data_IF_980401641151
#
_entry.id   IF_980401641151
#
_cell.length_a   1.000
_cell.length_b   1.000
_cell.length_c   1.000
_cell.angle_alpha   90.00
_cell.angle_beta   90.00
_cell.angle_gamma   90.00
#
_symmetry.space_group_name_H-M   'P 1'
#
loop_
_entity.id
_entity.type
_entity.pdbx_description
1 polymer ?
#
# COMPACT_ATOMS: atom_id res chain seq x y z
N UNK A 1 29.87 33.07 23.74
CA UNK A 1 30.06 32.43 22.41
C UNK A 1 29.42 31.37 22.75
N UNK A 2 28.64 30.90 22.17
CA UNK A 2 26.92 29.98 22.39
C UNK A 2 28.11 28.27 21.36
N UNK A 3 28.61 27.88 21.74
CA UNK A 3 28.23 26.49 21.00
C UNK A 3 27.38 25.63 20.37
N UNK A 4 26.48 25.90 19.60
CA UNK A 4 25.32 25.03 19.65
C UNK A 4 25.88 23.96 19.21
N UNK A 5 25.65 23.20 19.93
CA UNK A 5 26.31 21.51 19.99
C UNK A 5 25.48 21.28 18.69
N UNK A 6 26.11 20.74 17.57
CA UNK A 6 26.24 20.55 16.40
C UNK A 6 25.36 19.09 16.78
N UNK A 7 23.87 19.31 16.03
CA UNK A 7 22.89 18.52 16.06
C UNK A 7 23.27 17.51 15.18
N UNK A 8 24.08 16.11 15.36
CA UNK A 8 24.10 15.06 14.68
C UNK A 8 22.57 14.34 14.37
N UNK A 9 22.47 14.55 13.00
CA UNK A 9 20.98 14.42 12.30
C UNK A 9 21.14 12.79 11.88
N UNK A 10 22.06 12.30 11.65
CA UNK A 10 22.69 11.01 11.40
C UNK A 10 22.04 9.66 12.61
N UNK A 11 22.92 10.23 13.57
CA UNK A 11 22.83 9.59 14.98
C UNK A 11 21.57 9.89 15.47
N UNK A 12 20.88 10.97 15.54
CA UNK A 12 19.53 10.91 15.69
C UNK A 12 18.26 9.73 15.10
N UNK A 13 18.75 10.24 13.56
CA UNK A 13 17.52 9.17 12.48
C UNK A 13 18.15 7.79 13.44
N UNK A 14 19.26 7.55 13.35
CA UNK A 14 19.91 6.14 13.51
C UNK A 14 19.40 5.15 14.58
N UNK A 15 18.82 6.20 15.68
CA UNK A 15 18.63 5.73 17.32
C UNK A 15 17.32 5.75 17.00
N UNK A 16 16.62 6.17 16.28
CA UNK A 16 15.02 6.42 16.03
C UNK A 16 14.64 4.98 15.21
N UNK A 17 15.72 4.79 14.05
CA UNK A 17 15.59 3.45 13.52
C UNK A 17 15.30 2.26 14.38
N UNK A 18 16.15 2.07 15.56
CA UNK A 18 16.85 1.19 16.48
C UNK A 18 15.81 1.32 17.55
N UNK A 19 15.29 2.38 17.81
CA UNK A 19 14.29 2.36 18.58
C UNK A 19 12.70 1.88 17.86
N UNK A 20 12.29 2.29 16.65
CA UNK A 20 10.83 1.90 16.24
C UNK A 20 10.63 0.96 15.57
N UNK A 21 12.65 -0.15 14.71
CA UNK A 21 12.62 -0.91 14.19
C UNK A 21 12.63 -1.98 14.67
N UNK A 22 11.38 -2.73 15.87
CA UNK A 22 11.08 -3.79 16.50
C UNK A 22 10.15 -4.21 16.41
N UNK A 23 9.59 -5.19 16.59
CA UNK A 23 8.87 -5.97 16.53
C UNK A 23 7.24 -5.78 17.74
N UNK A 24 7.46 -5.15 18.42
CA UNK A 24 7.01 -4.74 19.60
C UNK A 24 6.18 -3.46 19.11
N UNK A 25 6.35 -2.84 18.00
CA UNK A 25 5.49 -1.75 17.28
C UNK A 25 4.39 -2.49 16.25
N UNK A 26 4.51 -3.36 16.00
CA UNK A 26 3.30 -4.17 14.94
C UNK A 26 2.27 -4.32 15.59
N UNK A 27 2.24 -4.37 16.30
CA UNK A 27 0.53 -4.72 16.54
C UNK A 27 -0.83 -3.96 16.78
N UNK A 28 0.06 -2.07 17.13
CA UNK A 28 -0.58 -1.12 17.00
C UNK A 28 0.07 -0.22 15.46
N UNK A 29 0.55 -0.80 14.87
CA UNK A 29 0.29 -0.32 13.46
C UNK A 29 0.33 -1.00 12.62
N UNK A 30 -0.18 -0.08 11.11
CA UNK A 30 -1.02 -0.78 10.21
C UNK A 30 -0.17 -1.92 9.07
N UNK A 31 1.06 -1.95 9.44
CA UNK A 31 1.89 -3.32 9.13
C UNK A 31 1.46 -4.62 9.59
N UNK A 32 0.79 -4.63 11.16
CA UNK A 32 0.58 -5.80 10.95
C UNK A 32 -0.88 -6.33 9.97
N UNK A 33 -1.36 -5.09 9.32
CA UNK A 33 -2.68 -6.28 8.20
C UNK A 33 -1.79 -7.07 7.52
N UNK A 34 -0.64 -6.82 6.95
CA UNK A 34 0.19 -7.50 5.68
C UNK A 34 0.43 -9.24 6.64
N UNK A 35 0.95 -8.72 7.81
CA UNK A 35 1.17 -9.73 8.26
C UNK A 35 0.84 -10.45 8.80
N UNK A 36 -1.04 -10.49 8.71
CA UNK A 36 -2.15 -11.81 8.95
C UNK A 36 -1.59 -12.66 7.93
N UNK A 37 -0.88 -12.83 6.94
CA UNK A 37 -1.16 -13.29 5.89
C UNK A 37 0.26 -13.86 5.36
N UNK A 38 0.00 -15.30 4.67
CA UNK A 38 1.19 -15.76 4.63
C UNK A 38 1.55 -16.10 2.71
N UNK A 39 0.33 -16.10 2.07
CA UNK A 39 0.31 -15.78 0.50
C UNK A 39 0.54 -14.71 0.06
N UNK A 40 1.60 -14.17 -0.57
CA UNK A 40 2.08 -13.31 -1.06
C UNK A 40 0.98 -12.23 -1.69
N UNK A 41 0.31 -12.51 -2.52
CA UNK A 41 -0.55 -11.69 -3.22
C UNK A 41 -1.58 -10.92 -2.09
N UNK A 42 -1.98 -11.79 -0.87
CA UNK A 42 -2.72 -11.22 0.24
C UNK A 42 -2.05 -10.15 1.20
N UNK A 43 -0.39 -10.15 1.04
CA UNK A 43 0.15 -9.57 1.56
C UNK A 43 0.13 -8.45 0.98
N UNK A 44 0.66 -8.10 -0.37
CA UNK A 44 0.76 -7.04 -1.37
C UNK A 44 -0.77 -6.31 -1.30
N UNK A 45 -2.25 -7.16 -1.24
CA UNK A 45 -3.18 -6.50 -1.26
C UNK A 45 -3.68 -5.89 -0.38
N UNK A 46 -3.31 -6.69 0.59
CA UNK A 46 -3.90 -5.92 2.18
C UNK A 46 -2.67 -4.86 2.48
N UNK A 47 -1.19 -4.94 1.99
CA UNK A 47 -0.40 -3.91 3.01
C UNK A 47 0.00 -3.01 1.27
N UNK A 48 -0.74 -2.93 0.36
CA UNK A 48 -1.17 -1.78 -0.33
C UNK A 48 -2.60 -0.89 0.05
N UNK A 49 -3.87 -1.91 0.42
CA UNK A 49 -4.78 -0.79 1.07
C UNK A 49 -4.53 -0.53 2.12
N UNK A 50 -3.70 -1.32 3.31
CA UNK A 50 -3.31 0.00 4.73
C UNK A 50 -2.60 1.02 4.37
N UNK A 51 -1.72 0.90 3.37
CA UNK A 51 -1.14 1.73 3.25
C UNK A 51 -1.74 3.13 2.48
N UNK A 52 -2.45 2.93 1.73
CA UNK A 52 -3.71 3.90 1.22
C UNK A 52 -4.33 4.44 2.00
N UNK A 53 -4.99 3.55 2.98
CA UNK A 53 -5.78 4.12 3.98
C UNK A 53 -5.07 4.45 5.51
N UNK A 54 -3.68 4.75 5.36
CA UNK A 54 -3.13 5.18 5.96
C UNK A 54 -2.93 7.21 6.64
N UNK A 55 -4.45 7.31 6.65
CA UNK A 55 -4.22 8.24 7.26
C UNK A 55 -5.50 8.80 8.37
N UNK A 56 -5.22 8.98 9.65
CA UNK A 56 -5.91 9.52 10.60
C UNK A 56 -5.17 8.66 12.23
N UNK A 57 -6.47 8.21 12.82
CA UNK A 57 -5.69 7.42 13.88
C UNK A 57 -6.08 5.80 13.55
N UNK A 58 -4.27 5.59 14.46
CA UNK A 58 -3.83 3.88 13.62
C UNK A 58 -4.89 2.78 13.99
N UNK A 59 -5.58 2.79 15.74
CA UNK A 59 -6.33 2.45 15.92
C UNK A 59 -7.85 1.89 14.57
N UNK A 60 -7.97 3.33 14.03
CA UNK A 60 -9.14 2.94 13.30
C UNK A 60 -8.75 2.35 11.79
N UNK A 61 -7.71 2.91 11.53
CA UNK A 61 -6.93 2.09 10.59
C UNK A 61 -6.81 0.90 10.45
N UNK A 62 -6.52 0.18 11.60
CA UNK A 62 -6.42 -1.11 11.65
C UNK A 62 -7.75 -1.70 11.69
N UNK A 63 -8.43 -1.46 12.33
CA UNK A 63 -9.99 -1.93 12.00
C UNK A 63 -10.88 -1.94 10.96
N UNK A 64 -10.38 -0.79 10.09
CA UNK A 64 -10.56 -0.67 8.82
C UNK A 64 -10.16 -1.96 7.53
N UNK A 65 -8.82 -2.17 7.80
CA UNK A 65 -7.95 -2.65 7.30
C UNK A 65 -8.97 -4.10 7.51
N UNK A 66 -8.93 -4.84 8.89
CA UNK A 66 -9.45 -5.85 9.46
C UNK A 66 -11.12 -5.80 8.56
N UNK A 67 -11.88 -4.97 8.82
CA UNK A 67 -13.05 -5.20 8.40
C UNK A 67 -13.11 -5.66 6.73
N UNK A 68 -12.48 -4.75 5.99
CA UNK A 68 -12.00 -5.15 4.54
C UNK A 68 -11.63 -6.91 4.64
N UNK A 69 -11.32 -7.14 5.27
CA UNK A 69 -10.51 -8.57 5.69
C UNK A 69 -11.86 -9.69 5.41
N UNK A 70 -12.95 -8.84 6.45
CA UNK A 70 -13.46 -9.48 6.66
C UNK A 70 -14.60 -10.13 5.37
N UNK A 71 -14.86 -8.48 4.75
CA UNK A 71 -15.84 -8.53 3.40
C UNK A 71 -15.26 -9.02 2.58
N UNK A 72 -13.79 -9.61 2.62
CA UNK A 72 -13.63 -10.26 1.24
C UNK A 72 -12.90 -11.39 1.95
N UNK A 73 -14.16 -12.43 2.82
CA UNK A 73 -13.71 -13.92 3.09
C UNK A 73 -12.58 -14.19 4.05
N UNK A 74 -11.74 -13.41 4.65
CA UNK A 74 -10.14 -13.75 5.05
C UNK A 74 -9.51 -14.01 3.82
N UNK A 75 -9.65 -14.27 2.77
CA UNK A 75 -8.65 -14.27 1.53
C UNK A 75 -8.91 -13.47 0.53
N UNK A 76 -8.11 -11.99 0.26
CA UNK A 76 -8.23 -11.13 -0.33
C UNK A 76 -7.87 -11.00 -1.61
N UNK A 77 -6.87 -12.26 -1.73
CA UNK A 77 -6.44 -12.16 -3.57
C UNK A 77 -7.72 -13.25 -4.61
N UNK A 78 -8.02 -14.33 -3.48
CA UNK A 78 -9.03 -15.19 -3.83
C UNK A 78 -10.40 -14.67 -4.20
N UNK A 79 -10.91 -13.71 -3.63
CA UNK A 79 -11.99 -12.65 -3.22
C UNK A 79 -11.67 -11.88 -4.53
N UNK A 80 -10.51 -10.93 -4.94
CA UNK A 80 -10.13 -10.36 -6.12
C UNK A 80 -10.23 -10.91 -7.61
N UNK A 81 -9.30 -12.63 -7.38
CA UNK A 81 -9.55 -12.74 -8.83
C UNK A 81 -10.93 -13.64 -9.17
N UNK A 82 -11.70 -14.77 -7.94
CA UNK A 82 -12.77 -15.38 -8.32
C UNK A 82 -14.49 -14.49 -7.91
N UNK A 83 -14.39 -13.33 -7.67
CA UNK A 83 -15.39 -12.70 -7.06
C UNK A 83 -16.35 -13.05 -8.42
N UNK A 84 -17.53 -12.91 -8.24
CA UNK A 84 -18.98 -12.76 -8.98
C UNK A 84 -19.56 -11.42 -8.58
N UNK A 85 -20.29 -10.58 -9.42
CA UNK A 85 -20.85 -9.45 -9.18
C UNK A 85 -21.90 -9.56 -8.15
N UNK A 86 -22.37 -10.21 -7.19
CA UNK A 86 -23.06 -10.34 -6.28
C UNK A 86 -22.08 -10.64 -5.03
N UNK A 87 -20.64 -11.14 -5.14
CA UNK A 87 -20.03 -10.54 -3.96
C UNK A 87 -19.31 -9.45 -3.82
N UNK A 88 -19.18 -8.38 -4.49
CA UNK A 88 -19.19 -7.35 -4.92
C UNK A 88 -20.24 -6.19 -3.69
N UNK A 89 -20.74 -7.00 -3.84
CA UNK A 89 -22.10 -6.01 -2.77
C UNK A 89 -21.27 -6.41 -0.87
N UNK A 90 -20.80 -7.00 -0.81
CA UNK A 90 -20.16 -6.53 0.45
C UNK A 90 -19.24 -5.93 1.09
N UNK A 91 -19.24 -4.74 -0.45
CA UNK A 91 -18.15 -3.76 -0.19
C UNK A 91 -18.74 -2.41 -0.36
N UNK A 92 -20.22 -2.66 -0.82
CA UNK A 92 -20.84 -1.40 -0.72
C UNK A 92 -21.38 -1.29 0.80
N UNK A 93 -21.28 0.31 0.68
CA UNK A 93 -20.85 1.24 2.15
C UNK A 93 -19.75 1.38 2.92
N UNK A 94 -18.71 0.45 2.65
CA UNK A 94 -17.25 0.51 3.16
C UNK A 94 -16.83 2.16 2.77
N UNK A 95 -16.13 2.70 4.05
CA UNK A 95 -15.73 3.96 4.71
C UNK A 95 -14.69 4.11 5.26
N UNK A 96 -13.93 4.74 4.91
CA UNK A 96 -12.82 5.02 5.82
C UNK A 96 -12.17 6.45 4.95
N UNK A 97 -12.58 7.66 6.15
CA UNK A 97 -12.69 8.98 5.47
C UNK A 97 -13.55 9.61 4.38
N UNK A 98 -12.29 9.74 3.40
CA UNK A 98 -12.67 9.97 1.87
C UNK A 98 -11.76 8.82 0.91
N UNK A 99 -11.75 8.06 1.61
CA UNK A 99 -11.81 6.84 1.10
C UNK A 99 -13.28 5.79 1.10
N UNK A 100 -13.67 5.38 -0.03
CA UNK A 100 -15.45 4.43 0.22
C UNK A 100 -15.86 3.64 -0.93
N UNK A 101 -16.64 2.75 -0.88
CA UNK A 101 -17.09 1.52 -2.04
C UNK A 101 -16.57 1.90 -3.04
N UNK A 102 -17.04 3.39 -3.35
CA UNK A 102 -16.90 3.57 -4.70
C UNK A 102 -15.66 3.53 -5.50
N UNK A 103 -14.06 3.46 -4.30
CA UNK A 103 -13.00 3.91 -4.73
C UNK A 103 -12.11 2.45 -4.21
N UNK A 104 -12.49 1.41 -3.57
CA UNK A 104 -12.21 0.26 -2.99
C UNK A 104 -12.97 -0.78 -4.48
N UNK A 105 -14.15 -0.84 -4.77
CA UNK A 105 -14.78 -1.40 -6.01
C UNK A 105 -13.67 -1.06 -7.23
N UNK A 106 -13.47 -0.23 -7.39
CA UNK A 106 -12.58 0.39 -8.51
C UNK A 106 -10.73 -0.70 -8.28
N UNK A 107 -10.32 -0.59 -7.46
CA UNK A 107 -9.16 -0.89 -6.79
C UNK A 107 -9.44 -3.02 -6.90
N UNK A 108 -10.56 -3.22 -6.70
CA UNK A 108 -11.00 -4.72 -6.83
C UNK A 108 -10.92 -5.24 -8.26
N UNK A 109 -11.55 -3.66 -9.47
CA UNK A 109 -10.94 -4.62 -10.94
C UNK A 109 -9.87 -4.31 -11.05
N UNK A 110 -9.24 -3.11 -10.60
CA UNK A 110 -7.16 -3.09 -11.12
C UNK A 110 -6.58 -4.35 -10.91
N UNK A 111 -7.24 -4.54 -9.08
CA UNK A 111 -6.25 -6.12 -8.85
C UNK A 111 -6.63 -6.84 -9.96
N UNK A 112 -7.61 -7.66 -9.66
CA UNK A 112 -8.16 -8.16 -10.57
C UNK A 112 -7.97 -8.39 -12.22
N UNK A 113 -8.01 -7.15 -13.05
CA UNK A 113 -7.26 -7.33 -13.92
C UNK A 113 -5.45 -7.38 -13.99
N UNK A 114 -4.93 -6.99 -12.79
CA UNK A 114 -3.53 -6.86 -13.14
C UNK A 114 -3.66 -8.36 -12.50
N UNK A 115 -3.49 -9.09 -11.70
CA UNK A 115 -3.25 -10.10 -11.23
C UNK A 115 -3.54 -11.41 -12.35
N UNK A 116 -5.19 -11.09 -13.37
CA UNK A 116 -4.91 -12.02 -14.50
C UNK A 116 -4.14 -12.00 -15.76
N UNK A 117 -2.45 -10.99 -15.30
CA UNK A 117 -2.00 -10.92 -16.35
C UNK A 117 -0.40 -11.31 -15.65
N UNK A 118 0.00 -10.60 -14.26
CA UNK A 118 0.86 -10.82 -13.46
C UNK A 118 0.50 -11.60 -12.42
N UNK A 119 2.07 -12.26 -11.58
CA UNK A 119 1.99 -13.21 -10.73
C UNK A 119 2.36 -12.36 -9.50
N UNK A 120 2.28 -11.01 -9.00
CA UNK A 120 2.99 -10.09 -8.38
C UNK A 120 2.64 -8.55 -8.62
N UNK A 121 2.06 -7.96 -7.47
CA UNK A 121 2.14 -6.35 -7.43
C UNK A 121 3.02 -5.55 -8.07
N UNK A 122 4.14 -6.15 -7.69
CA UNK A 122 5.80 -5.96 -8.36
C UNK A 122 5.67 -5.41 -9.42
N UNK A 123 5.19 -6.33 -10.80
CA UNK A 123 4.97 -5.93 -11.61
C UNK A 123 4.71 -4.61 -12.17
N UNK A 124 3.50 -4.14 -11.41
CA UNK A 124 3.00 -3.01 -11.79
C UNK A 124 3.72 -1.79 -11.80
N UNK A 125 4.95 -1.99 -10.70
CA UNK A 125 5.87 -0.52 -10.40
C UNK A 125 7.17 -0.35 -11.79
N UNK A 126 7.12 -1.95 -12.39
CA UNK A 126 8.34 -2.15 -13.16
C UNK A 126 7.72 -2.07 -14.73
N UNK A 127 6.84 -1.39 -15.34
CA UNK A 127 6.24 -1.07 -16.22
C UNK A 127 7.27 0.02 -16.67
N UNK A 128 7.79 -0.47 -18.31
CA UNK A 128 8.35 0.52 -19.18
C UNK A 128 9.99 0.73 -18.45
N UNK A 129 10.27 -0.44 -17.75
CA UNK A 129 11.42 -0.72 -17.15
C UNK A 129 12.18 -2.04 -16.63
N UNK A 130 11.18 -3.18 -17.43
CA UNK A 130 11.40 -4.21 -17.15
C UNK A 130 12.54 -5.41 -17.71
N UNK A 131 13.52 -4.43 -18.70
CA UNK A 131 14.70 -4.46 -18.97
C UNK A 131 15.78 -3.64 -18.79
N UNK A 132 15.80 -3.08 -17.66
CA UNK A 132 16.53 -1.82 -16.74
C UNK A 132 17.39 -2.85 -15.66
N UNK A 133 18.62 -2.70 -15.55
CA UNK A 133 19.59 -2.94 -14.47
C UNK A 133 19.05 -2.54 -13.31
N UNK A 134 18.86 -1.18 -13.12
CA UNK A 134 18.60 -0.12 -11.99
C UNK A 134 17.00 0.27 -12.38
N UNK A 135 16.65 0.43 -11.48
CA UNK A 135 14.86 0.81 -11.54
C UNK A 135 14.76 2.49 -11.33
N UNK A 136 14.43 3.52 -12.14
CA UNK A 136 14.26 4.54 -11.80
C UNK A 136 13.06 4.67 -11.16
N UNK A 137 12.91 4.92 -9.76
CA UNK A 137 12.17 5.14 -8.96
C UNK A 137 10.86 6.12 -9.00
N UNK A 138 11.54 7.35 -9.35
CA UNK A 138 10.74 8.52 -10.03
C UNK A 138 9.95 7.98 -11.38
N UNK A 139 10.00 7.34 -11.89
CA UNK A 139 9.58 6.77 -13.31
C UNK A 139 8.78 5.34 -13.25
N UNK A 140 9.04 4.71 -12.08
CA UNK A 140 7.99 3.74 -11.56
C UNK A 140 7.00 4.20 -10.92
N UNK A 141 6.92 5.18 -10.11
CA UNK A 141 6.38 6.01 -9.37
C UNK A 141 5.04 6.16 -9.97
N UNK A 142 5.48 6.95 -11.03
CA UNK A 142 5.11 7.71 -12.44
C UNK A 142 4.40 6.37 -13.19
N UNK A 143 4.46 6.17 -13.66
CA UNK A 143 4.62 4.31 -14.36
C UNK A 143 3.12 3.55 -13.53
N UNK A 144 3.48 3.30 -12.86
CA UNK A 144 2.19 2.80 -11.45
C UNK A 144 0.97 3.94 -11.26
N UNK A 145 1.27 4.75 -11.56
CA UNK A 145 0.03 5.61 -11.44
C UNK A 145 -0.65 5.58 -12.85
N UNK A 146 0.17 5.48 -13.64
CA UNK A 146 -0.72 5.88 -15.38
C UNK A 146 -1.29 4.37 -15.33
N UNK A 147 -0.38 3.20 -14.84
CA UNK A 147 -1.36 1.86 -14.83
C UNK A 147 -2.50 1.76 -14.45
N UNK A 148 -2.47 2.27 -13.07
CA UNK A 148 -3.05 1.57 -11.76
C UNK A 148 -4.89 2.60 -12.66
N UNK A 149 -4.49 3.57 -13.54
CA UNK A 149 -5.60 4.27 -13.86
C UNK A 149 -5.94 3.48 -15.34
N UNK A 150 -5.48 2.71 -15.91
CA UNK A 150 -5.61 2.65 -17.16
C UNK A 150 -6.89 1.60 -18.17
N UNK A 151 -7.65 1.07 -16.80
CA UNK A 151 -9.25 0.61 -17.13
C UNK A 151 -10.13 1.75 -17.66
N UNK A 152 -10.72 1.96 -18.24
CA UNK A 152 -11.53 3.07 -19.06
C UNK A 152 -12.25 3.67 -18.53
N UNK A 153 -13.34 2.98 -17.18
CA UNK A 153 -14.15 3.47 -16.32
C UNK A 153 -13.84 4.07 -14.82
N UNK A 154 -12.29 4.47 -14.57
CA UNK A 154 -11.92 4.62 -13.84
C UNK A 154 -12.48 5.86 -12.77
N UNK A 155 -13.21 5.94 -11.89
CA UNK A 155 -13.69 7.01 -11.22
C UNK A 155 -12.88 8.26 -10.64
N UNK A 156 -13.00 9.17 -11.47
CA UNK A 156 -12.09 10.87 -11.32
C UNK A 156 -11.47 10.71 -9.74
N UNK A 157 -12.84 10.81 -9.04
CA UNK A 157 -12.40 10.84 -7.75
C UNK A 157 -11.50 10.16 -6.76
N UNK A 158 -11.54 8.32 -7.21
CA UNK A 158 -10.56 7.61 -6.99
C UNK A 158 -8.81 8.26 -6.90
N UNK A 159 -8.30 8.97 -8.20
CA UNK A 159 -7.37 9.53 -8.76
C UNK A 159 -6.38 10.19 -7.62
N UNK A 160 -7.31 10.74 -6.35
CA UNK A 160 -6.23 11.30 -4.91
C UNK A 160 -5.90 9.69 -4.08
N UNK A 161 -6.35 9.31 -4.41
CA UNK A 161 -5.44 8.15 -4.01
C UNK A 161 -4.60 7.19 -4.09
N UNK A 162 -4.15 7.35 -5.32
CA UNK A 162 -2.34 6.84 -5.53
C UNK A 162 -2.12 8.30 -6.16
N UNK A 163 -0.82 8.76 -5.79
CA UNK A 163 -0.11 9.97 -5.70
C UNK A 163 1.14 9.69 -6.91
N UNK A 164 1.54 10.36 -7.12
CA UNK A 164 2.99 10.11 -8.21
C UNK A 164 3.71 11.69 -7.99
N UNK A 165 4.88 11.16 -7.95
CA UNK A 165 6.28 12.57 -8.49
C UNK A 165 6.07 13.63 -9.34
N UNK A 166 5.06 13.37 -10.38
CA UNK A 166 4.99 14.27 -11.09
C UNK A 166 3.60 15.04 -10.83
N UNK A 167 3.31 14.74 -9.72
CA UNK A 167 2.10 15.98 -9.31
C UNK A 167 3.18 17.16 -7.93
N UNK A 168 3.90 16.56 -7.93
CA UNK A 168 5.16 17.28 -6.92
C UNK A 168 4.54 16.74 -5.78
N UNK A 169 4.29 15.50 -5.69
CA UNK A 169 4.07 14.96 -4.04
C UNK A 169 5.00 13.74 -3.46
N UNK A 170 4.99 13.99 -2.39
CA UNK A 170 6.08 13.43 -1.55
C UNK A 170 5.84 11.79 -1.52
N UNK A 171 5.10 11.18 -2.32
CA UNK A 171 4.09 9.80 -2.49
C UNK A 171 4.04 9.06 -1.20
N UNK A 172 3.73 9.75 0.08
CA UNK A 172 4.11 9.30 1.09
C UNK A 172 3.61 7.41 1.42
N UNK A 173 2.08 7.51 1.03
CA UNK A 173 1.58 6.18 1.14
C UNK A 173 2.32 4.93 0.39
N UNK A 174 2.56 5.57 -0.54
CA UNK A 174 3.28 3.85 -1.91
C UNK A 174 4.05 3.96 -1.22
N UNK A 175 5.65 5.03 -1.01
CA UNK A 175 6.81 4.58 0.05
C UNK A 175 6.30 3.96 1.03
N UNK A 176 5.75 3.85 1.67
CA UNK A 176 5.03 3.17 2.96
C UNK A 176 5.45 2.11 3.02
N UNK A 177 4.06 1.80 1.70
CA UNK A 177 4.40 0.57 1.05
C UNK A 177 5.12 -0.50 0.57
N UNK A 178 6.26 0.01 -0.58
CA UNK A 178 6.79 -0.38 -1.02
C UNK A 178 8.45 -0.70 0.61
N UNK A 179 8.19 0.16 1.13
CA UNK A 179 9.42 -0.03 2.31
C UNK A 179 8.75 -1.64 3.15
N UNK A 180 7.12 -1.87 2.98
CA UNK A 180 7.14 -2.91 3.80
C UNK A 180 7.08 -4.05 2.65
N UNK A 181 7.25 -3.95 1.42
CA UNK A 181 7.71 -5.16 0.50
C UNK A 181 8.60 -5.28 0.23
N UNK A 182 9.56 -4.54 -0.04
CA UNK A 182 11.17 -4.15 -0.54
C UNK A 182 12.13 -4.31 0.39
N UNK A 183 11.81 -3.39 1.53
CA UNK A 183 12.95 -3.39 2.54
C UNK A 183 13.28 -4.88 3.05
N UNK A 184 14.84 -5.30 3.20
CA UNK A 184 15.32 -6.47 3.46
C UNK A 184 16.12 -5.72 4.92
N UNK A 185 15.75 -6.62 6.05
CA UNK A 185 16.76 -6.16 6.93
C UNK A 185 16.44 -7.63 7.90
N UNK A 186 17.08 -7.43 9.40
CA UNK A 186 17.44 -8.68 10.11
C UNK A 186 16.16 -8.31 11.78
N UNK A 187 15.19 -7.49 11.15
CA UNK A 187 14.57 -6.50 12.47
C UNK A 187 13.13 -7.67 12.40
N UNK A 188 12.85 -8.14 11.41
CA UNK A 188 11.63 -8.63 10.90
C UNK A 188 10.37 -7.65 11.40
N UNK A 189 10.22 -6.62 11.10
CA UNK A 189 9.01 -5.59 10.77
C UNK A 189 8.53 -5.92 9.41
N UNK A 190 9.41 -5.24 8.13
CA UNK A 190 8.52 -5.61 7.09
C UNK A 190 8.36 -7.08 6.52
#
# INVERSE_FOLDING_TARGET
MSMAVDFDLKDFLDKKVDEYNQPGFIPNDPISIPHQFSRKQDIEIMGFLASIMAWGQRKTIINKCNELVARMDGSPYDYIVNHQEQDLKTLLGFKHRTFNDTDILYFVSFFKHHYAHFESLEDAFLVGQENREEVDLEMALNAFKTYFFSLPDYPVRTRKHISSPAQKSTVKRINMFLRWMVRKDTKGVD
#
